data_IF_219233331810
#
_entry.id   IF_219233331810
#
_cell.length_a   1.000
_cell.length_b   1.000
_cell.length_c   1.000
_cell.angle_alpha   90.00
_cell.angle_beta   90.00
_cell.angle_gamma   90.00
#
_symmetry.space_group_name_H-M   'P 1'
#
loop_
_entity.id
_entity.type
_entity.pdbx_description
1 polymer ?
#
# COMPACT_ATOMS: atom_id res chain seq x y z
N UNK A 1 19.74 3.85 -37.84
CA UNK A 1 19.70 4.42 -36.36
C UNK A 1 18.06 3.51 -35.82
N UNK A 2 18.53 2.16 -35.60
CA UNK A 2 17.75 1.29 -36.15
C UNK A 2 16.35 0.97 -34.87
N UNK A 3 14.97 0.85 -35.11
CA UNK A 3 14.24 0.98 -34.82
C UNK A 3 13.79 -0.25 -33.52
N UNK A 4 14.79 -1.16 -34.14
CA UNK A 4 14.81 -2.33 -33.21
C UNK A 4 15.39 -2.58 -31.79
N UNK A 5 16.19 -1.42 -31.81
CA UNK A 5 16.69 -1.30 -30.19
C UNK A 5 16.06 -0.62 -29.39
N UNK A 6 14.92 0.08 -29.61
CA UNK A 6 14.15 0.73 -29.12
C UNK A 6 12.66 -0.15 -28.09
N UNK A 7 12.19 -1.41 -29.51
CA UNK A 7 11.12 -2.63 -29.34
C UNK A 7 11.68 -3.33 -27.77
N UNK A 8 13.14 -3.55 -28.16
CA UNK A 8 13.35 -4.40 -26.89
C UNK A 8 13.74 -3.63 -25.35
N UNK A 9 13.85 -3.11 -25.21
CA UNK A 9 13.91 -2.07 -23.97
C UNK A 9 12.69 -1.99 -23.46
N UNK A 10 11.67 -1.52 -24.68
CA UNK A 10 10.30 -1.21 -24.13
C UNK A 10 9.11 -2.62 -23.24
N UNK A 11 9.78 -3.87 -23.38
CA UNK A 11 9.29 -5.33 -23.33
C UNK A 11 10.30 -5.64 -21.83
N UNK A 12 11.49 -5.28 -21.64
CA UNK A 12 12.28 -5.08 -20.49
C UNK A 12 11.52 -4.10 -19.34
N UNK A 13 11.26 -3.08 -19.44
CA UNK A 13 10.14 -2.24 -18.55
C UNK A 13 8.85 -2.46 -18.35
N UNK A 14 8.26 -3.13 -19.56
CA UNK A 14 6.92 -3.88 -19.28
C UNK A 14 7.21 -5.07 -17.98
N UNK A 15 7.86 -5.49 -18.46
CA UNK A 15 7.94 -6.95 -17.61
C UNK A 15 8.42 -6.41 -15.97
N UNK A 16 9.29 -5.88 -16.22
CA UNK A 16 10.15 -5.24 -14.77
C UNK A 16 9.06 -4.44 -13.81
N UNK A 17 8.20 -3.71 -14.76
CA UNK A 17 6.62 -3.83 -14.04
C UNK A 17 5.79 -3.99 -13.24
N UNK A 18 5.87 -5.33 -14.55
CA UNK A 18 4.87 -6.45 -14.08
C UNK A 18 5.29 -6.92 -12.82
N UNK A 19 6.41 -7.35 -12.64
CA UNK A 19 7.40 -8.43 -11.43
C UNK A 19 7.43 -7.00 -10.57
N UNK A 20 7.23 -6.31 -10.61
CA UNK A 20 7.41 -5.32 -9.18
C UNK A 20 5.89 -4.90 -8.87
N UNK A 21 4.76 -5.18 -9.91
CA UNK A 21 3.53 -5.00 -9.42
C UNK A 21 2.99 -6.51 -8.60
N UNK A 22 3.73 -7.33 -9.04
CA UNK A 22 3.49 -8.53 -8.60
C UNK A 22 3.97 -9.33 -7.23
N UNK A 23 5.02 -8.80 -7.31
CA UNK A 23 5.60 -8.70 -5.81
C UNK A 23 5.52 -7.51 -4.89
N UNK A 24 4.62 -6.69 -4.95
CA UNK A 24 3.95 -5.94 -4.24
C UNK A 24 2.62 -5.96 -3.80
N UNK A 25 1.83 -6.89 -5.01
CA UNK A 25 0.71 -7.47 -4.71
C UNK A 25 0.67 -8.73 -3.76
N UNK A 26 1.70 -9.31 -3.80
CA UNK A 26 2.05 -10.53 -3.15
C UNK A 26 2.83 -10.37 -1.34
N UNK A 27 2.83 -8.99 -1.52
CA UNK A 27 3.41 -8.13 0.26
C UNK A 27 2.17 -7.66 0.83
N UNK A 28 1.01 -6.82 -0.01
CA UNK A 28 0.17 -6.71 0.82
C UNK A 28 -1.00 -8.17 0.85
N UNK A 29 -0.87 -8.96 0.18
CA UNK A 29 -1.43 -10.83 0.46
C UNK A 29 -1.11 -11.25 1.46
N UNK A 30 0.18 -11.00 1.75
CA UNK A 30 1.31 -12.18 2.35
C UNK A 30 1.28 -11.16 3.79
N UNK A 31 1.46 -9.62 4.05
CA UNK A 31 1.07 -8.89 5.14
C UNK A 31 -0.46 -9.51 6.03
N UNK A 32 -1.81 -9.27 4.94
CA UNK A 32 -3.20 -9.63 5.34
C UNK A 32 -2.87 -10.97 5.67
N UNK A 33 -2.11 -11.70 5.11
CA UNK A 33 -2.42 -13.35 5.57
C UNK A 33 -1.69 -13.50 7.42
N UNK A 34 -0.32 -12.87 7.01
CA UNK A 34 0.26 -12.58 8.70
C UNK A 34 -0.38 -11.91 9.66
N UNK A 35 -0.67 -10.99 8.91
CA UNK A 35 -2.13 -10.49 10.10
C UNK A 35 -3.30 -10.92 10.46
N UNK A 36 -3.49 -11.83 9.50
CA UNK A 36 -4.61 -12.37 9.83
C UNK A 36 -4.38 -13.63 10.99
N UNK A 37 -3.25 -13.97 11.11
CA UNK A 37 -2.75 -15.09 12.10
C UNK A 37 -2.41 -14.00 13.51
N UNK A 38 -1.41 -13.23 12.94
CA UNK A 38 -1.37 -12.43 14.41
C UNK A 38 -2.04 -12.38 15.67
N UNK A 39 -1.70 -12.62 16.48
CA UNK A 39 -2.55 -12.66 17.90
C UNK A 39 -2.62 -11.03 17.85
N UNK A 40 -3.60 -10.26 18.36
CA UNK A 40 -3.65 -8.82 18.44
C UNK A 40 -2.83 -8.35 20.05
N UNK A 41 -1.57 -7.31 19.60
CA UNK A 41 -0.88 -7.43 21.30
C UNK A 41 -1.39 -5.95 21.81
N UNK A 42 -1.69 -6.06 22.58
CA UNK A 42 -1.86 -4.20 23.40
C UNK A 42 -0.35 -3.74 23.61
N UNK A 43 -1.01 -2.31 22.94
CA UNK A 43 0.02 -2.21 22.60
C UNK A 43 1.28 -1.48 24.00
N UNK A 44 0.94 -1.67 25.35
CA UNK A 44 2.05 -1.41 26.52
C UNK A 44 2.54 -2.90 26.60
N UNK A 45 2.31 -4.06 25.54
CA UNK A 45 2.84 -5.22 25.35
C UNK A 45 3.67 -5.07 24.25
N UNK A 46 4.05 -3.99 23.34
CA UNK A 46 4.89 -4.29 22.34
C UNK A 46 6.13 -4.58 22.67
N UNK A 47 6.83 -5.08 21.90
CA UNK A 47 8.30 -5.54 21.80
C UNK A 47 9.38 -5.01 20.85
N UNK A 48 10.10 -4.22 21.17
CA UNK A 48 11.25 -3.32 20.09
C UNK A 48 11.55 -4.58 18.80
N UNK A 49 11.51 -3.99 17.54
CA UNK A 49 11.88 -5.21 16.66
C UNK A 49 10.73 -6.41 16.38
N UNK A 50 10.11 -6.49 16.66
CA UNK A 50 8.58 -7.39 16.62
C UNK A 50 7.55 -6.95 15.47
N UNK A 51 7.35 -7.47 14.97
CA UNK A 51 5.94 -7.54 14.05
C UNK A 51 4.94 -7.95 15.35
N UNK A 52 4.02 -7.08 15.31
CA UNK A 52 2.63 -6.94 16.20
C UNK A 52 1.33 -6.50 15.71
N UNK A 53 0.00 -7.25 15.87
CA UNK A 53 -1.01 -6.76 15.39
C UNK A 53 -1.73 -5.60 16.65
N UNK A 54 -2.20 -4.39 16.34
CA UNK A 54 -2.61 -3.56 17.20
C UNK A 54 -3.91 -3.28 16.87
N UNK A 55 -4.95 -2.81 17.47
CA UNK A 55 -6.36 -2.92 17.13
C UNK A 55 -7.31 -1.47 18.22
N UNK A 56 -7.39 -0.44 17.59
CA UNK A 56 -7.31 0.73 18.59
C UNK A 56 -8.18 1.57 17.88
N UNK A 57 -8.67 2.95 18.35
CA UNK A 57 -9.01 4.27 18.05
C UNK A 57 -8.06 4.77 16.95
N UNK A 58 -7.90 5.02 15.72
CA UNK A 58 -7.49 6.03 15.16
C UNK A 58 -7.16 7.98 15.70
N UNK A 59 -6.25 8.53 16.22
CA UNK A 59 -6.69 9.37 16.34
C UNK A 59 -5.56 10.41 15.42
N UNK A 60 -5.97 11.49 15.17
CA UNK A 60 -4.94 12.28 14.20
C UNK A 60 -3.54 13.25 14.84
N UNK A 61 -2.35 12.86 13.99
CA UNK A 61 -1.24 13.31 14.30
C UNK A 61 -1.25 15.35 13.72
N UNK A 62 -2.31 15.41 12.76
CA UNK A 62 -2.51 16.37 12.02
C UNK A 62 -3.25 16.66 10.90
N UNK A 63 -3.47 16.88 9.76
CA UNK A 63 -4.35 16.92 8.85
C UNK A 63 -4.69 15.38 8.41
N UNK A 64 -5.82 15.24 7.99
CA UNK A 64 -6.86 13.84 7.45
C UNK A 64 -6.11 14.02 5.92
N UNK A 65 -6.63 13.13 5.47
CA UNK A 65 -6.19 12.87 3.62
C UNK A 65 -7.29 12.56 3.36
N UNK A 66 -7.88 13.17 1.64
CA UNK A 66 -9.06 12.72 1.28
C UNK A 66 -8.57 11.48 0.41
N UNK A 67 -9.69 10.34 0.48
CA UNK A 67 -9.45 9.63 -0.40
C UNK A 67 -9.83 9.75 -1.65
N UNK A 68 -9.15 9.63 -2.53
CA UNK A 68 -9.23 9.64 -4.26
C UNK A 68 -10.83 9.41 -4.64
N UNK A 69 -11.02 8.12 -4.23
CA UNK A 69 -12.58 7.60 -4.92
C UNK A 69 -13.90 7.74 -4.29
N UNK A 70 -13.38 7.43 -2.70
CA UNK A 70 -14.74 7.69 -1.65
C UNK A 70 -14.87 9.20 -1.40
N UNK A 71 -13.84 10.25 -1.44
CA UNK A 71 -13.81 11.43 -1.19
C UNK A 71 -14.04 11.76 0.61
N UNK A 72 -13.98 10.34 1.43
CA UNK A 72 -14.14 10.28 2.69
C UNK A 72 -12.45 10.71 2.98
N UNK A 73 -12.73 11.39 4.11
CA UNK A 73 -11.47 11.69 5.36
C UNK A 73 -11.08 10.49 5.94
N UNK A 74 -9.50 9.89 5.11
CA UNK A 74 -9.02 9.04 6.20
C UNK A 74 -7.69 9.34 6.75
N UNK A 75 -6.61 8.32 7.48
CA UNK A 75 -4.87 8.58 7.57
C UNK A 75 -4.45 8.12 6.70
N UNK A 76 -4.88 6.67 5.55
CA UNK A 76 -3.96 5.98 4.72
C UNK A 76 -5.52 5.87 3.30
N UNK A 77 -4.79 5.77 2.35
CA UNK A 77 -5.53 5.03 1.45
C UNK A 77 -4.58 4.48 0.19
N UNK A 78 -4.67 3.52 -0.43
CA UNK A 78 -4.17 2.91 -1.46
C UNK A 78 -5.29 2.47 -3.00
N UNK A 79 -4.99 3.39 -3.66
CA UNK A 79 -5.89 3.54 -5.01
C UNK A 79 -5.22 2.67 -6.05
N UNK A 80 -5.50 2.11 -6.89
CA UNK A 80 -4.89 1.36 -7.98
C UNK A 80 -6.20 1.38 -9.35
N UNK A 81 -5.50 1.88 -10.16
CA UNK A 81 -6.48 2.51 -11.45
C UNK A 81 -5.78 1.26 -12.49
N UNK A 82 -7.27 0.84 -13.24
CA UNK A 82 -6.42 -0.24 -14.22
C UNK A 82 -7.21 0.83 -15.52
N UNK A 83 -6.23 0.35 -16.63
CA UNK A 83 -6.82 0.85 -17.93
C UNK A 83 -6.78 -0.53 -18.47
N UNK A 84 -7.95 -0.32 -19.31
CA UNK A 84 -8.47 -1.61 -20.09
C UNK A 84 -8.58 -1.10 -21.88
N UNK A 85 -7.78 -1.13 -22.56
CA UNK A 85 -7.82 -0.91 -23.55
C UNK A 85 -8.57 -2.14 -25.18
N UNK A 86 -9.55 -2.04 -26.33
CA UNK A 86 -9.79 -2.97 -26.92
C UNK A 86 -10.92 -3.90 -26.48
N UNK A 87 -11.38 -5.01 -27.28
CA UNK A 87 -12.13 -6.04 -26.70
C UNK A 87 -11.95 -7.33 -25.27
N UNK A 88 -10.22 -6.83 -25.39
CA UNK A 88 -10.05 -8.54 -24.65
C UNK A 88 -9.69 -7.72 -22.74
N UNK A 89 -10.51 -7.63 -22.38
CA UNK A 89 -10.50 -7.05 -20.57
C UNK A 89 -9.60 -8.13 -20.01
N UNK A 90 -9.04 -8.91 -20.26
CA UNK A 90 -8.20 -9.76 -19.40
C UNK A 90 -7.02 -9.57 -18.56
N UNK A 91 -6.09 -8.17 -19.54
CA UNK A 91 -4.91 -7.69 -18.83
C UNK A 91 -4.98 -6.53 -19.24
N UNK A 92 -4.77 -5.24 -18.22
CA UNK A 92 -4.83 -4.30 -18.10
C UNK A 92 -3.74 -3.56 -18.76
N UNK A 93 -3.91 -2.48 -19.89
CA UNK A 93 -2.56 -1.76 -20.70
C UNK A 93 -1.83 -1.31 -19.52
N UNK A 94 -2.45 -0.81 -18.53
CA UNK A 94 -1.93 0.31 -17.61
C UNK A 94 -2.15 0.47 -16.34
N UNK A 95 -1.40 0.34 -15.35
CA UNK A 95 -1.81 -0.01 -13.86
C UNK A 95 -1.21 1.34 -13.48
N UNK A 96 -1.79 2.34 -12.59
CA UNK A 96 -1.63 3.34 -12.02
C UNK A 96 -1.70 2.97 -10.31
N UNK A 97 -0.90 3.17 -9.35
CA UNK A 97 -1.06 3.07 -8.01
C UNK A 97 -0.97 4.34 -7.61
N UNK A 98 -1.37 4.52 -6.58
CA UNK A 98 -1.28 5.84 -6.12
C UNK A 98 -1.69 5.73 -4.71
N UNK A 99 -0.58 5.79 -3.50
CA UNK A 99 -0.69 5.62 -1.69
C UNK A 99 0.09 6.99 -1.17
N UNK A 100 -1.31 7.21 -0.44
CA UNK A 100 -0.42 8.13 0.71
C UNK A 100 -0.75 7.68 1.55
N UNK A 101 -0.34 8.23 2.86
CA UNK A 101 -0.53 7.90 4.74
C UNK A 101 0.19 9.36 4.94
N UNK A 102 -0.90 9.76 6.38
CA UNK A 102 0.01 10.87 7.09
C UNK A 102 -0.04 9.96 8.39
N UNK A 103 0.67 11.08 9.21
CA UNK A 103 1.17 10.60 10.74
C UNK A 103 0.16 10.01 11.37
N UNK A 104 -0.13 9.26 11.90
CA UNK A 104 -1.21 9.33 12.79
C UNK A 104 -1.17 8.22 14.47
N UNK A 105 -2.09 8.12 15.07
CA UNK A 105 -1.80 7.50 16.26
C UNK A 105 -2.78 6.45 16.09
N UNK A 106 -2.68 5.49 16.87
CA UNK A 106 -3.57 4.42 17.52
C UNK A 106 -3.44 3.86 18.99
N UNK A 107 -4.76 4.28 19.85
CA UNK A 107 -5.01 4.01 21.02
C UNK A 107 -5.88 3.08 21.25
N UNK A 108 -5.34 2.26 22.26
CA UNK A 108 -6.08 1.23 23.00
C UNK A 108 -6.54 1.67 24.79
N UNK A 109 -6.86 0.97 25.22
CA UNK A 109 -6.74 0.93 26.89
C UNK A 109 -5.54 1.06 27.35
N UNK A 110 -4.12 1.02 26.82
CA UNK A 110 -3.13 0.12 27.13
C UNK A 110 -2.01 1.07 26.90
N UNK A 111 -2.09 1.82 26.00
CA UNK A 111 -1.57 3.53 25.75
C UNK A 111 -1.76 3.97 24.56
N UNK A 112 -0.92 4.28 23.50
CA UNK A 112 -0.73 5.29 22.39
C UNK A 112 0.31 5.02 21.93
N UNK A 113 0.11 4.74 20.50
CA UNK A 113 1.37 4.35 19.43
C UNK A 113 1.18 5.41 17.96
N UNK A 114 2.08 5.33 18.10
CA UNK A 114 2.54 6.08 16.76
C UNK A 114 2.97 5.63 15.34
N UNK A 115 2.14 5.84 14.38
CA UNK A 115 2.88 5.23 13.28
C UNK A 115 2.97 6.49 12.18
N UNK A 116 4.01 6.04 11.76
CA UNK A 116 5.02 7.46 10.76
C UNK A 116 4.47 7.03 9.50
N UNK A 117 4.32 7.82 9.00
CA UNK A 117 3.75 7.86 7.22
C UNK A 117 5.66 7.66 6.87
N UNK A 118 5.57 6.33 5.73
CA UNK A 118 7.02 6.44 4.99
C UNK A 118 7.26 7.69 4.23
N UNK A 119 8.51 7.78 4.40
CA UNK A 119 8.49 9.07 3.07
C UNK A 119 8.21 8.68 1.72
N UNK A 120 7.74 9.08 0.37
CA UNK A 120 7.67 8.49 -0.60
C UNK A 120 8.66 8.54 -1.27
N UNK A 121 9.66 7.74 -1.37
CA UNK A 121 11.15 8.13 -2.43
C UNK A 121 10.81 8.43 -3.53
#
# INVERSE_FOLDING_TARGET
MDVALIATLASGAAGAVYLALRVWRTDARRTRRVLRQARVVPIAKLVDGRLACIVGKVELAGDAIEALVSRRPCVAYDTTVQFFQGTDFTVPLRVEIERRMVPFFVVDSTGRARVDAPQAA
#
